data_IF_731315745692
#
_entry.id   IF_731315745692
#
_cell.length_a   1.000
_cell.length_b   1.000
_cell.length_c   1.000
_cell.angle_alpha   90.00
_cell.angle_beta   90.00
_cell.angle_gamma   90.00
#
_symmetry.space_group_name_H-M   'P 1'
#
loop_
_entity.id
_entity.type
_entity.pdbx_description
1 polymer ?
#
# COMPACT_ATOMS: atom_id res chain seq x y z
N UNK A 1 -9.40 3.43 12.19
CA UNK A 1 -9.15 4.57 11.37
C UNK A 1 -9.26 6.09 11.36
N UNK A 2 -8.76 7.09 10.61
CA UNK A 2 -9.01 8.45 10.47
C UNK A 2 -8.86 8.76 9.12
N UNK A 3 -9.69 9.60 8.67
CA UNK A 3 -9.28 9.70 7.28
C UNK A 3 -9.66 11.92 6.65
N UNK A 4 -8.15 12.46 6.75
CA UNK A 4 -8.36 13.73 6.51
C UNK A 4 -7.73 14.03 4.78
N UNK A 5 -8.87 14.96 4.36
CA UNK A 5 -8.89 15.74 2.92
C UNK A 5 -7.40 16.58 2.93
N UNK A 6 -6.73 16.65 2.37
CA UNK A 6 -5.85 17.45 2.31
C UNK A 6 -5.01 17.77 0.44
N UNK A 7 -5.04 19.01 -0.05
CA UNK A 7 -5.02 18.88 -1.47
C UNK A 7 -5.25 17.96 -2.53
N UNK A 8 -6.62 17.19 -2.16
CA UNK A 8 -7.11 16.42 -3.14
C UNK A 8 -6.69 15.23 -2.80
N UNK A 9 -6.13 14.80 -1.56
CA UNK A 9 -5.70 13.56 -1.52
C UNK A 9 -6.33 13.11 0.57
N UNK A 10 -6.94 11.47 0.30
CA UNK A 10 -7.04 11.39 1.30
C UNK A 10 -6.16 10.51 2.39
N UNK A 11 -5.84 11.01 3.15
CA UNK A 11 -5.15 10.20 3.99
C UNK A 11 -5.98 9.71 5.26
N UNK A 12 -5.59 8.24 4.94
CA UNK A 12 -6.10 7.22 5.52
C UNK A 12 -4.88 6.59 6.80
N UNK A 13 -5.06 6.86 8.09
CA UNK A 13 -4.17 6.69 9.06
C UNK A 13 -5.03 5.85 10.48
N UNK A 14 -4.01 4.85 10.73
CA UNK A 14 -4.69 4.46 12.21
C UNK A 14 -4.87 2.70 11.59
N UNK A 15 -5.72 2.33 12.13
CA UNK A 15 -6.28 0.49 11.84
C UNK A 15 -7.50 0.31 11.19
N UNK A 16 -7.49 -0.58 9.98
CA UNK A 16 -8.24 -1.25 8.98
C UNK A 16 -8.78 -2.53 9.91
N UNK A 17 -9.93 -1.96 11.38
CA UNK A 17 -10.78 -3.39 11.52
C UNK A 17 -12.11 -2.93 11.74
N UNK A 18 -12.62 -4.06 11.95
CA UNK A 18 -14.05 -3.97 12.63
C UNK A 18 -14.88 -2.74 12.89
N UNK A 19 -13.63 -1.88 13.77
CA UNK A 19 -14.00 -0.63 14.34
C UNK A 19 -13.59 0.43 13.30
N UNK A 20 -13.10 0.35 12.17
CA UNK A 20 -12.97 1.53 11.09
C UNK A 20 -14.31 2.28 10.91
N UNK A 21 -14.59 3.27 11.02
CA UNK A 21 -15.79 3.93 10.99
C UNK A 21 -15.30 4.61 9.20
N UNK A 22 -16.14 3.59 8.27
CA UNK A 22 -15.68 3.91 7.07
C UNK A 22 -17.27 4.97 6.66
N UNK A 23 -17.10 6.58 7.02
CA UNK A 23 -18.31 7.10 6.60
C UNK A 23 -18.25 7.49 5.78
N UNK A 24 -19.33 8.55 4.94
CA UNK A 24 -19.29 8.97 3.76
C UNK A 24 -18.26 10.47 3.78
N UNK A 25 -17.27 10.39 3.17
CA UNK A 25 -16.49 11.23 3.79
C UNK A 25 -16.70 12.39 2.89
N UNK A 26 -17.60 12.51 2.17
CA UNK A 26 -17.78 13.29 1.09
C UNK A 26 -16.82 13.12 -0.24
N UNK A 27 -16.51 11.76 -0.97
CA UNK A 27 -15.71 11.20 -1.61
C UNK A 27 -16.61 11.57 -3.28
N UNK A 28 -15.67 12.27 -3.74
CA UNK A 28 -16.45 12.41 -5.42
C UNK A 28 -16.55 11.46 -6.34
N UNK A 29 -17.72 11.24 -7.49
CA UNK A 29 -17.76 10.44 -8.18
C UNK A 29 -16.07 10.26 -9.31
N UNK A 30 -15.54 9.06 -10.05
CA UNK A 30 -14.44 9.26 -10.72
C UNK A 30 -13.10 8.50 -9.92
N UNK A 31 -12.34 8.99 -10.19
CA UNK A 31 -10.55 8.97 -9.36
C UNK A 31 -10.50 9.88 -8.51
N UNK A 32 -10.37 8.97 -7.21
CA UNK A 32 -10.16 9.25 -5.98
C UNK A 32 -8.15 9.07 -5.36
N UNK A 33 -7.89 9.80 -4.57
CA UNK A 33 -6.37 9.81 -4.15
C UNK A 33 -6.37 9.06 -2.83
N UNK A 34 -5.60 8.24 -2.62
CA UNK A 34 -5.50 7.58 -1.07
C UNK A 34 -4.38 7.47 -0.91
N UNK A 35 -3.68 8.00 0.53
CA UNK A 35 -2.72 8.19 0.68
C UNK A 35 -2.24 7.36 1.86
N UNK A 36 -1.79 5.63 1.77
CA UNK A 36 -2.27 4.90 2.63
C UNK A 36 -0.78 4.59 3.96
N UNK A 37 -0.02 5.74 3.90
CA UNK A 37 1.56 5.82 4.28
C UNK A 37 1.36 5.53 5.81
N UNK A 38 0.17 5.60 6.57
CA UNK A 38 0.28 5.52 8.03
C UNK A 38 -1.09 4.63 8.49
N UNK A 39 -1.60 3.58 7.76
CA UNK A 39 -2.41 2.57 7.80
C UNK A 39 -1.02 1.42 8.53
N UNK A 40 -1.98 1.14 9.68
CA UNK A 40 -0.92 0.36 10.58
C UNK A 40 -0.55 -1.34 10.48
N UNK A 41 -2.19 -1.38 10.64
CA UNK A 41 -2.61 -2.90 10.96
C UNK A 41 -3.94 -2.82 9.77
N UNK A 42 -4.08 -3.96 9.37
CA UNK A 42 -5.33 -4.51 8.41
C UNK A 42 -5.57 -5.58 9.24
N UNK A 43 -6.66 -6.29 9.73
CA UNK A 43 -7.42 -7.31 10.37
C UNK A 43 -8.20 -7.99 9.37
N UNK A 44 -8.40 -9.16 8.88
CA UNK A 44 -9.30 -9.46 8.07
C UNK A 44 -11.19 -9.44 8.21
N UNK A 45 -11.49 -8.78 9.31
CA UNK A 45 -12.78 -7.97 9.80
C UNK A 45 -12.76 -6.46 8.71
N UNK A 46 -11.72 -5.68 8.81
CA UNK A 46 -11.55 -4.63 8.23
C UNK A 46 -11.47 -4.66 6.65
N UNK A 47 -10.74 -5.74 6.13
CA UNK A 47 -10.42 -6.04 4.68
C UNK A 47 -12.00 -6.32 4.03
N UNK A 48 -13.17 -7.43 4.80
CA UNK A 48 -14.22 -7.02 4.27
C UNK A 48 -15.37 -5.68 4.61
N UNK A 49 -15.01 -5.10 5.40
CA UNK A 49 -15.41 -3.62 5.74
C UNK A 49 -15.00 -2.84 4.62
N UNK A 50 -13.90 -2.87 4.19
CA UNK A 50 -13.29 -1.94 3.39
C UNK A 50 -13.83 -2.30 1.57
N UNK A 51 -13.87 -3.90 1.61
CA UNK A 51 -14.16 -4.09 0.32
C UNK A 51 -15.52 -4.00 0.19
N UNK A 52 -16.83 -4.13 1.18
CA UNK A 52 -18.03 -3.98 1.09
C UNK A 52 -18.08 -1.85 1.28
N UNK A 53 -17.31 -0.97 1.45
CA UNK A 53 -17.26 -0.07 1.68
C UNK A 53 -17.09 0.85 0.01
N UNK A 54 -15.56 0.33 -0.19
CA UNK A 54 -15.21 0.54 -1.74
C UNK A 54 -16.38 0.43 -2.83
N UNK A 55 -16.75 -1.00 -2.71
CA UNK A 55 -17.81 -1.64 -3.48
C UNK A 55 -19.10 -0.50 -3.58
N UNK A 56 -19.79 -0.19 -2.98
CA UNK A 56 -20.86 1.05 -3.11
C UNK A 56 -20.22 2.04 -3.64
N UNK A 57 -19.30 2.72 -3.63
CA UNK A 57 -18.66 3.54 -4.34
C UNK A 57 -18.86 3.80 -5.66
N UNK A 58 -18.76 5.01 -6.35
CA UNK A 58 -18.27 5.14 -7.57
C UNK A 58 -17.23 5.66 -8.06
N UNK A 59 -16.01 5.57 -7.63
CA UNK A 59 -14.82 5.85 -7.82
C UNK A 59 -13.69 4.93 -8.14
N UNK A 60 -12.54 5.38 -8.56
CA UNK A 60 -11.29 4.38 -9.25
C UNK A 60 -10.31 5.58 -8.27
N UNK A 61 -10.36 4.39 -7.27
CA UNK A 61 -9.13 4.85 -6.62
C UNK A 61 -7.80 4.82 -6.77
N UNK A 62 -7.00 5.65 -6.61
CA UNK A 62 -5.40 5.58 -6.41
C UNK A 62 -4.74 5.67 -5.31
N UNK A 63 -4.03 4.70 -5.40
CA UNK A 63 -3.38 4.36 -3.53
C UNK A 63 -2.03 4.99 -3.84
N UNK A 64 -1.52 5.31 -2.75
CA UNK A 64 -0.01 6.22 -2.49
C UNK A 64 0.58 5.82 -1.50
N UNK A 65 1.61 5.56 -1.30
CA UNK A 65 2.76 4.81 -0.35
C UNK A 65 2.02 3.63 0.95
N UNK A 66 1.46 2.86 -0.25
CA UNK A 66 1.26 1.78 0.13
C UNK A 66 1.92 0.64 1.20
N UNK A 67 1.87 0.74 2.35
CA UNK A 67 2.68 -0.43 3.36
C UNK A 67 2.53 -1.48 3.24
N UNK A 68 3.15 -2.49 3.77
CA UNK A 68 3.64 -3.86 4.02
C UNK A 68 2.18 -4.68 4.32
N UNK A 69 1.06 -3.85 5.71
CA UNK A 69 -0.12 -4.36 5.61
C UNK A 69 -0.86 -4.35 4.59
N UNK A 70 -0.80 -3.48 3.67
CA UNK A 70 -1.95 -3.09 2.76
C UNK A 70 -1.86 -3.87 1.55
N UNK A 71 -0.40 -3.94 1.09
CA UNK A 71 0.20 -4.51 -0.07
C UNK A 71 -0.09 -6.17 0.07
N UNK A 72 0.06 -6.79 1.36
CA UNK A 72 0.00 -8.15 1.31
C UNK A 72 -1.79 -8.21 1.15
N UNK A 73 -2.57 -7.69 1.26
CA UNK A 73 -4.10 -7.41 1.29
C UNK A 73 -4.30 -7.87 -0.35
N UNK A 74 -3.52 -6.72 -1.18
CA UNK A 74 -3.60 -6.93 -2.50
C UNK A 74 -3.20 -8.27 -3.34
N UNK A 75 -2.45 -8.50 -2.62
CA UNK A 75 -1.94 -10.13 -3.03
C UNK A 75 -2.77 -11.18 -2.69
N UNK A 76 -3.06 -11.13 -1.25
CA UNK A 76 -4.33 -11.99 -0.82
C UNK A 76 -5.64 -12.32 -1.29
N UNK A 77 -6.04 -11.01 -1.59
CA UNK A 77 -7.62 -10.48 -1.66
C UNK A 77 -7.79 -9.29 -2.25
N UNK A 78 -8.27 -10.27 -4.36
CA UNK A 78 -8.02 -9.17 -5.30
C UNK A 78 -9.66 -7.95 -4.78
N UNK A 79 -10.01 -8.24 -4.61
CA UNK A 79 -11.37 -8.02 -4.26
C UNK A 79 -11.05 -5.79 -3.38
N UNK A 80 -10.43 -6.51 -2.54
CA UNK A 80 -9.75 -5.46 -1.36
C UNK A 80 -8.63 -3.79 -2.48
N UNK A 81 -8.60 -4.78 -3.42
CA UNK A 81 -7.87 -3.19 -4.16
C UNK A 81 -8.83 -2.52 -5.19
N UNK A 82 -10.36 -3.40 -5.27
CA UNK A 82 -10.85 -2.57 -5.76
C UNK A 82 -10.16 -3.02 -7.50
N UNK A 83 -11.21 -3.40 -8.83
CA UNK A 83 -11.28 -4.07 -10.11
C UNK A 83 -10.79 -2.61 -10.26
N UNK A 84 -11.10 -1.27 -10.54
CA UNK A 84 -10.65 -0.27 -11.14
C UNK A 84 -9.76 0.53 -10.42
N UNK A 85 -8.81 0.20 -9.93
CA UNK A 85 -7.78 1.08 -8.64
C UNK A 85 -6.10 0.55 -9.58
N UNK A 86 -5.63 2.13 -9.01
CA UNK A 86 -4.42 2.02 -10.03
C UNK A 86 -3.27 1.88 -8.31
N UNK A 87 -2.45 1.35 -8.10
CA UNK A 87 -1.09 1.68 -7.09
C UNK A 87 -0.70 2.29 -7.88
N UNK A 88 -0.12 3.41 -7.19
CA UNK A 88 0.81 4.99 -7.90
C UNK A 88 2.41 4.37 -6.74
N UNK A 89 2.16 4.16 -5.44
CA UNK A 89 3.56 3.73 -4.79
C UNK A 89 3.39 2.81 -3.95
N UNK A 90 4.17 1.99 -3.24
CA UNK A 90 4.01 1.21 -2.48
C UNK A 90 5.45 1.33 -1.50
N UNK A 91 5.70 0.98 -0.36
CA UNK A 91 6.78 0.76 0.50
C UNK A 91 7.01 -0.40 1.06
N UNK A 92 8.73 -0.72 0.82
CA UNK A 92 9.32 -1.93 0.75
C UNK A 92 10.16 -1.78 2.31
N UNK A 93 9.66 -1.98 3.69
CA UNK A 93 10.15 -2.00 4.96
C UNK A 93 11.28 -2.97 4.57
N UNK A 94 12.61 -2.36 5.31
CA UNK A 94 13.92 -3.04 5.34
C UNK A 94 14.29 -3.07 6.43
N UNK A 95 15.45 -3.42 7.02
CA UNK A 95 16.49 -3.54 8.07
C UNK A 95 17.78 -3.57 7.79
N UNK A 96 18.59 -2.47 8.35
CA UNK A 96 20.09 -2.90 8.84
C UNK A 96 19.91 -4.13 10.15
N UNK A 97 20.61 -4.90 9.23
CA UNK A 97 21.60 -6.22 10.71
C UNK A 97 22.58 -5.73 11.35
N UNK A 98 23.24 -4.54 10.58
CA UNK A 98 24.54 -4.58 11.78
C UNK A 98 24.44 -2.90 12.33
N UNK A 99 23.17 -2.35 12.44
CA UNK A 99 23.14 -1.11 12.96
C UNK A 99 21.75 -1.14 13.53
N UNK A 100 20.90 -1.68 13.16
CA UNK A 100 19.38 -1.94 13.70
C UNK A 100 18.33 -0.87 13.08
N UNK A 101 18.73 0.05 11.94
CA UNK A 101 18.43 1.11 11.47
C UNK A 101 17.23 0.52 10.32
N UNK A 102 15.62 0.71 11.02
CA UNK A 102 14.69 0.74 10.09
C UNK A 102 14.43 1.54 8.92
N UNK A 103 14.83 1.08 7.60
CA UNK A 103 14.15 1.93 6.33
C UNK A 103 13.11 1.46 5.62
N UNK A 104 12.40 2.27 5.20
CA UNK A 104 10.96 2.22 4.15
C UNK A 104 11.68 2.68 2.65
N UNK A 105 11.78 1.59 1.61
CA UNK A 105 11.80 2.38 0.22
C UNK A 105 10.65 2.50 -0.52
N UNK A 106 10.32 3.57 -0.59
CA UNK A 106 8.84 3.99 -1.92
C UNK A 106 9.56 3.83 -3.36
N UNK A 107 8.56 2.01 -3.41
CA UNK A 107 8.69 1.81 -5.26
C UNK A 107 7.26 2.86 -5.93
N UNK A 108 7.32 3.87 -6.96
CA UNK A 108 6.65 4.40 -7.83
C UNK A 108 6.54 4.02 -9.23
N UNK A 109 5.15 3.82 -9.67
CA UNK A 109 4.91 3.67 -11.01
C UNK A 109 5.53 4.51 -12.14
N UNK A 110 5.97 3.59 -12.86
CA UNK A 110 6.78 4.51 -14.16
C UNK A 110 8.30 5.08 -13.55
N UNK A 111 9.07 4.79 -12.78
CA UNK A 111 9.95 4.72 -12.00
C UNK A 111 10.59 3.54 -11.81
N UNK A 112 10.03 3.07 -10.50
CA UNK A 112 11.03 1.90 -9.90
C UNK A 112 10.13 0.44 -11.00
N UNK A 113 8.66 0.12 -10.98
CA UNK A 113 8.17 -0.78 -11.59
C UNK A 113 7.48 -0.26 -12.44
N UNK A 114 6.68 -1.59 -13.19
CA UNK A 114 5.49 -1.15 -14.54
C UNK A 114 4.54 -2.09 -13.98
N UNK A 115 3.10 -1.74 -14.45
CA UNK A 115 2.07 -2.99 -14.41
C UNK A 115 1.95 -4.18 -15.07
N UNK A 116 1.92 -5.04 -14.60
CA UNK A 116 1.73 -6.50 -15.48
C UNK A 116 3.56 -6.79 -15.86
N UNK A 117 4.55 -6.26 -15.60
CA UNK A 117 5.98 -7.11 -15.33
C UNK A 117 6.30 -7.28 -14.32
N UNK A 118 7.36 -8.31 -14.12
CA UNK A 118 8.05 -8.82 -12.90
C UNK A 118 8.83 -7.96 -12.75
N UNK A 119 9.16 -8.02 -11.67
CA UNK A 119 9.86 -6.81 -10.93
C UNK A 119 11.14 -7.22 -10.02
N UNK A 120 12.08 -7.03 -10.44
CA UNK A 120 13.72 -7.51 -10.35
C UNK A 120 14.54 -6.02 -9.39
N UNK A 121 14.52 -6.12 -8.25
CA UNK A 121 14.95 -4.97 -7.26
C UNK A 121 16.34 -5.29 -6.56
N UNK A 122 17.15 -5.05 -6.40
CA UNK A 122 17.78 -4.64 -5.45
C UNK A 122 17.88 -3.28 -4.29
N UNK A 123 17.86 -3.88 -3.06
CA UNK A 123 17.75 -2.67 -2.05
C UNK A 123 18.80 -1.73 -1.78
N UNK A 124 18.79 -0.67 -2.17
CA UNK A 124 19.96 0.40 -1.87
C UNK A 124 20.91 -0.06 -0.50
N UNK A 125 22.09 0.09 -0.75
CA UNK A 125 22.90 -0.40 0.65
C UNK A 125 22.93 0.77 1.80
N UNK A 126 23.02 0.38 2.97
CA UNK A 126 23.09 1.21 3.98
C UNK A 126 24.19 2.44 3.86
N UNK A 127 23.72 3.43 4.85
CA UNK A 127 24.90 4.68 4.68
C UNK A 127 26.00 4.22 5.60
N UNK A 128 25.98 3.38 6.19
CA UNK A 128 27.23 3.21 7.34
C UNK A 128 27.77 2.24 6.74
N UNK A 129 29.42 2.37 6.82
CA UNK A 129 30.31 1.44 6.38
C UNK A 129 30.42 0.34 7.32
N UNK A 130 30.44 -0.78 6.36
CA UNK A 130 30.49 -2.06 6.57
C UNK A 130 29.18 -2.47 6.79
N UNK A 131 27.83 -1.92 6.66
CA UNK A 131 26.55 -2.60 7.28
C UNK A 131 25.44 -2.82 6.01
N UNK A 132 24.95 -4.27 6.18
CA UNK A 132 24.17 -4.59 5.30
C UNK A 132 22.62 -4.10 5.39
N UNK A 133 22.10 -4.11 4.48
CA UNK A 133 20.55 -3.83 4.40
C UNK A 133 19.85 -5.23 3.66
N UNK A 134 18.72 -5.44 4.36
CA UNK A 134 17.25 -6.64 4.29
C UNK A 134 16.54 -6.15 3.83
N UNK A 135 15.40 -7.18 3.05
CA UNK A 135 14.34 -6.82 3.19
C UNK A 135 13.80 -7.47 4.52
N UNK A 136 12.37 -6.89 5.03
CA UNK A 136 11.24 -7.69 5.75
C UNK A 136 10.21 -8.60 5.30
N UNK A 137 10.27 -8.35 3.34
CA UNK A 137 9.29 -8.54 2.87
C UNK A 137 10.02 -9.68 1.38
N UNK A 138 9.30 -11.05 1.62
CA UNK A 138 9.87 -11.83 0.14
C UNK A 138 9.22 -11.31 -0.55
N UNK A 139 10.18 -10.81 -2.00
CA UNK A 139 9.94 -10.17 -3.11
C UNK A 139 9.17 -11.23 -4.18
N UNK A 140 9.46 -12.20 -4.03
CA UNK A 140 8.39 -12.77 -5.17
C UNK A 140 7.01 -13.16 -4.65
N UNK A 141 6.95 -13.19 -3.64
CA UNK A 141 5.29 -13.44 -3.05
C UNK A 141 4.91 -11.75 -2.72
N UNK A 142 5.89 -10.64 -2.62
CA UNK A 142 5.27 -9.51 -2.12
C UNK A 142 4.89 -8.66 -3.63
N UNK A 143 5.72 -8.83 -4.50
CA UNK A 143 5.47 -8.31 -6.04
C UNK A 143 4.42 -8.72 -6.99
N UNK A 144 3.53 -10.24 -6.23
CA UNK A 144 2.81 -10.45 -7.04
C UNK A 144 1.77 -9.75 -7.74
N UNK A 145 1.30 -8.90 -6.85
CA UNK A 145 0.11 -8.56 -7.56
C UNK A 145 0.80 -7.22 -8.75
N UNK A 146 1.66 -6.80 -9.23
CA UNK A 146 2.11 -6.22 -9.89
C UNK A 146 2.19 -6.69 -11.11
N UNK A 147 2.09 -8.28 -11.00
CA UNK A 147 2.22 -8.79 -12.38
C UNK A 147 1.03 -8.91 -12.77
N UNK A 148 -0.70 -9.15 -11.78
CA UNK A 148 -1.48 -9.51 -11.96
C UNK A 148 -2.45 -8.72 -11.50
N UNK A 149 -2.34 -7.06 -11.42
CA UNK A 149 -2.86 -6.32 -11.43
C UNK A 149 -3.11 -6.26 -13.45
N UNK A 150 -4.15 -6.35 -13.99
CA UNK A 150 -4.52 -6.07 -15.55
C UNK A 150 -5.14 -4.91 -15.56
#
# INVERSE_FOLDING_TARGET
>A
MDVQLKDGIYFVTGDITESCNLGDFGLPSGQVKFDLSNVRTINSCGVREWIVWIGKLKINPIYYNCPQSVVMQFNMVKEFLSNNARVESFQIPAYCENCGEQKIFVMKLGKEYTLGKKLEYDLPKCEKEGCSIESDVDFESYFYFIENLK
#
